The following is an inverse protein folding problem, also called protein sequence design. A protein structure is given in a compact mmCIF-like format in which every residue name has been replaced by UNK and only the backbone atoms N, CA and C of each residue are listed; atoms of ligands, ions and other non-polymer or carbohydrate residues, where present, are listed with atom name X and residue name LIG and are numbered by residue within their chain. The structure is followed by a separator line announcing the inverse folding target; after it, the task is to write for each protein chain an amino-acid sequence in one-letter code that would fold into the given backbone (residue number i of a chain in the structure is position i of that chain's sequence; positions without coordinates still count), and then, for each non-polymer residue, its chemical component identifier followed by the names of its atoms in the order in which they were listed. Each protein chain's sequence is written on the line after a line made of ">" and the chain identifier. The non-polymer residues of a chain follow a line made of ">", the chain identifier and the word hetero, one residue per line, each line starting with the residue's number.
data_IF_106859251367
#
_entry.id   IF_106859251367
#
_cell.length_a   1.000
_cell.length_b   1.000
_cell.length_c   1.000
_cell.angle_alpha   90.00
_cell.angle_beta   90.00
_cell.angle_gamma   90.00
#
_symmetry.space_group_name_H-M   'P 1'
#
loop_
_entity.id
_entity.type
_entity.pdbx_description
1 polymer ?
#
# COMPACT_ATOMS: atom_id res chain seq x y z
N UNK A 1 4.48 -21.65 41.75
CA UNK A 1 4.51 -20.39 40.71
C UNK A 1 4.62 -19.24 41.14
N UNK A 2 5.80 -18.78 41.88
CA UNK A 2 6.42 -17.44 42.23
C UNK A 2 6.23 -16.67 40.74
N UNK A 3 4.79 -15.78 41.06
CA UNK A 3 4.49 -14.66 40.18
C UNK A 3 5.42 -13.40 40.36
N UNK A 4 6.63 -13.77 39.46
CA UNK A 4 7.70 -12.13 39.86
C UNK A 4 7.36 -10.79 39.98
N UNK A 5 6.77 -10.77 40.75
CA UNK A 5 5.86 -9.11 41.47
C UNK A 5 6.68 -8.08 41.16
N UNK A 6 8.69 -8.26 41.88
CA UNK A 6 9.77 -8.07 41.56
C UNK A 6 10.48 -7.46 39.83
N UNK A 7 10.19 -8.37 38.70
CA UNK A 7 10.48 -8.26 37.72
C UNK A 7 9.53 -7.54 36.87
N UNK A 8 8.29 -7.93 37.18
CA UNK A 8 6.60 -6.57 36.79
C UNK A 8 6.65 -5.36 36.93
N UNK A 9 7.57 -5.23 39.02
CA UNK A 9 7.68 -4.09 39.00
C UNK A 9 9.24 -2.85 38.76
N UNK A 10 10.04 -3.92 37.93
CA UNK A 10 10.99 -3.28 37.72
C UNK A 10 11.02 -2.70 36.01
N UNK A 11 10.26 -4.02 35.68
CA UNK A 11 9.66 -4.04 33.92
C UNK A 11 8.80 -2.36 33.97
N UNK A 12 7.76 -2.29 34.75
CA UNK A 12 6.52 -1.30 34.91
C UNK A 12 7.73 0.31 35.68
N UNK A 13 8.29 0.26 35.99
CA UNK A 13 9.48 1.47 36.35
C UNK A 13 10.14 1.78 35.07
N UNK A 14 11.15 0.68 34.24
CA UNK A 14 11.32 1.14 32.96
C UNK A 14 10.77 1.88 32.23
N UNK A 15 9.31 1.37 32.19
CA UNK A 15 8.29 1.86 31.33
C UNK A 15 7.88 3.23 31.59
N UNK A 16 7.86 3.53 32.78
CA UNK A 16 7.42 5.17 33.71
C UNK A 16 8.81 5.78 33.06
N UNK A 17 9.81 5.46 33.63
CA UNK A 17 11.05 6.31 32.93
C UNK A 17 11.15 6.63 31.80
N UNK A 18 10.52 5.92 30.81
CA UNK A 18 11.02 5.83 29.31
C UNK A 18 8.88 6.78 28.99
N UNK A 19 8.87 6.97 29.45
CA UNK A 19 7.26 7.81 29.10
C UNK A 19 8.05 8.89 30.12
N UNK A 20 8.44 9.01 30.87
CA UNK A 20 9.04 10.43 31.88
C UNK A 20 9.57 10.99 30.75
N UNK A 21 10.73 9.96 30.16
CA UNK A 21 11.99 11.19 29.12
C UNK A 21 11.47 11.03 27.73
N UNK A 22 10.19 10.54 27.50
CA UNK A 22 9.70 10.94 26.28
C UNK A 22 8.83 12.27 26.28
N UNK A 23 8.28 12.33 27.19
CA UNK A 23 7.25 13.43 27.69
C UNK A 23 8.93 14.76 27.45
N UNK A 24 9.53 14.71 28.41
CA UNK A 24 10.45 15.18 28.80
C UNK A 24 11.70 15.95 27.04
N UNK A 25 11.71 15.41 26.27
CA UNK A 25 11.69 15.40 24.64
C UNK A 25 11.25 15.88 23.99
N UNK A 26 9.65 15.81 24.08
CA UNK A 26 8.54 16.63 23.49
C UNK A 26 8.27 17.69 23.87
N UNK A 27 8.63 18.48 25.33
CA UNK A 27 8.58 19.38 26.09
C UNK A 27 9.57 20.39 25.85
N UNK A 28 10.97 19.94 25.13
CA UNK A 28 11.68 20.87 24.89
C UNK A 28 12.91 21.00 26.23
N UNK A 29 12.61 20.30 26.74
CA UNK A 29 13.45 20.44 28.48
C UNK A 29 14.63 19.47 27.93
N UNK A 30 15.32 18.58 27.71
CA UNK A 30 16.17 17.46 27.41
C UNK A 30 17.23 17.40 26.02
N UNK A 31 18.39 17.08 26.38
CA UNK A 31 18.94 16.77 25.23
C UNK A 31 18.93 15.55 24.57
N UNK A 32 18.44 15.32 22.79
CA UNK A 32 18.15 14.50 22.27
C UNK A 32 19.67 13.69 21.64
N UNK A 33 20.04 12.17 22.00
CA UNK A 33 20.79 11.46 21.64
C UNK A 33 20.43 11.48 19.86
N UNK A 34 21.27 12.50 19.23
CA UNK A 34 21.15 12.28 17.86
C UNK A 34 21.97 10.87 17.11
N UNK A 35 21.26 10.04 16.34
CA UNK A 35 21.65 9.27 15.39
C UNK A 35 22.52 10.12 13.74
N UNK A 36 23.04 9.53 13.44
CA UNK A 36 23.88 10.15 12.27
C UNK A 36 22.65 10.55 11.34
N UNK A 37 23.42 11.09 10.12
CA UNK A 37 22.41 11.79 9.23
C UNK A 37 22.38 10.76 8.21
N UNK A 38 23.02 9.89 7.74
CA UNK A 38 23.48 8.77 7.24
C UNK A 38 22.16 7.54 7.71
N UNK A 39 21.77 7.49 8.90
CA UNK A 39 20.53 6.41 9.58
C UNK A 39 19.50 7.15 9.26
N UNK A 40 19.85 8.07 9.72
CA UNK A 40 18.34 8.85 9.34
C UNK A 40 18.04 9.01 7.71
N UNK A 41 18.63 8.78 7.11
CA UNK A 41 18.68 8.92 5.37
C UNK A 41 18.01 7.24 4.75
N UNK A 42 18.62 5.90 5.68
CA UNK A 42 18.23 5.13 5.79
C UNK A 42 16.87 4.81 6.20
N UNK A 43 16.45 5.68 7.20
CA UNK A 43 15.26 4.96 8.14
C UNK A 43 14.11 5.96 7.31
N UNK A 44 14.41 6.85 6.32
CA UNK A 44 13.56 7.67 5.54
C UNK A 44 13.46 6.58 4.35
N UNK A 45 14.45 6.33 3.52
CA UNK A 45 14.10 4.92 2.73
C UNK A 45 13.32 3.71 2.95
N UNK A 46 13.45 3.27 3.99
CA UNK A 46 12.75 2.34 4.16
C UNK A 46 11.51 2.26 4.71
N UNK A 47 11.23 3.69 5.20
CA UNK A 47 9.47 3.90 5.34
C UNK A 47 8.88 4.19 4.20
N UNK A 48 9.61 5.14 3.13
CA UNK A 48 9.34 5.07 1.44
C UNK A 48 9.34 3.48 0.64
N UNK A 49 10.13 3.09 1.25
CA UNK A 49 10.09 1.39 0.61
C UNK A 49 8.64 0.76 1.21
N UNK A 50 8.56 0.38 2.36
CA UNK A 50 7.35 0.09 2.71
C UNK A 50 6.22 0.42 2.02
N UNK A 51 5.88 1.61 2.61
CA UNK A 51 4.77 2.53 2.09
C UNK A 51 4.43 2.32 0.32
N UNK A 52 5.67 2.32 -0.23
CA UNK A 52 5.28 2.18 -1.55
C UNK A 52 4.94 0.69 -2.06
N UNK A 53 5.59 0.07 -1.38
CA UNK A 53 5.37 -1.81 -1.85
C UNK A 53 4.07 -1.65 -1.09
N UNK A 54 3.62 -1.40 -0.10
CA UNK A 54 2.07 -1.64 0.18
C UNK A 54 0.85 -1.18 -0.54
N UNK A 55 1.17 -0.28 -0.98
CA UNK A 55 0.34 0.06 -2.26
C UNK A 55 0.48 -0.27 -3.49
N UNK A 56 1.61 -0.68 -3.76
CA UNK A 56 1.59 -1.68 -5.38
C UNK A 56 0.99 -2.17 -4.44
N UNK A 57 1.14 -3.32 -3.88
CA UNK A 57 0.84 -4.80 -3.97
C UNK A 57 -0.68 -4.52 -3.91
N UNK A 58 -1.22 -3.71 -3.11
CA UNK A 58 -3.04 -3.65 -2.76
C UNK A 58 -3.10 -3.13 -4.05
N UNK A 59 -2.90 -2.43 -5.13
CA UNK A 59 -3.47 -1.75 -6.12
C UNK A 59 -3.54 -3.05 -7.31
N UNK A 60 -2.15 -4.08 -7.48
CA UNK A 60 -2.33 -5.00 -8.41
C UNK A 60 -3.16 -6.05 -7.55
N UNK A 61 -3.39 -6.27 -6.57
CA UNK A 61 -4.52 -7.47 -6.52
C UNK A 61 -6.33 -6.84 -6.33
N UNK A 62 -6.36 -5.66 -6.53
CA UNK A 62 -7.47 -4.78 -6.88
C UNK A 62 -7.41 -4.57 -8.82
N UNK A 63 -6.29 -4.76 -9.47
CA UNK A 63 -6.18 -5.19 -10.56
C UNK A 63 -6.71 -6.33 -11.17
N UNK A 64 -6.23 -7.59 -10.54
CA UNK A 64 -6.03 -8.77 -10.76
C UNK A 64 -7.87 -9.80 -10.29
N UNK A 65 -7.97 -9.04 -8.96
CA UNK A 65 -9.20 -9.74 -8.76
C UNK A 65 -10.26 -8.12 -7.88
N UNK A 66 -10.87 -7.65 -8.76
CA UNK A 66 -11.36 -6.23 -8.41
C UNK A 66 -13.02 -6.79 -7.16
N UNK A 67 -13.43 -8.14 -7.27
CA UNK A 67 -13.97 -8.64 -5.89
C UNK A 67 -13.59 -8.37 -4.89
N UNK A 68 -13.65 -7.41 -3.86
CA UNK A 68 -13.57 -7.14 -2.98
C UNK A 68 -13.99 -8.68 -1.38
N UNK A 69 -15.05 -9.18 -1.76
CA UNK A 69 -15.36 -10.21 -1.28
C UNK A 69 -14.46 -11.34 -1.69
N UNK A 70 -14.48 -11.66 -3.16
CA UNK A 70 -13.45 -12.94 -3.35
C UNK A 70 -12.13 -12.63 -3.27
N UNK A 71 -11.24 -11.32 -2.81
CA UNK A 71 -9.70 -11.49 -2.37
C UNK A 71 -10.17 -11.77 -0.85
N UNK A 72 -10.91 -11.33 -0.13
CA UNK A 72 -11.07 -11.93 1.23
C UNK A 72 -11.37 -13.06 1.61
N UNK A 73 -12.29 -14.07 1.04
CA UNK A 73 -12.04 -15.22 0.83
C UNK A 73 -10.71 -15.91 0.16
N UNK A 74 -10.17 -15.52 -0.79
CA UNK A 74 -8.68 -16.07 -1.16
C UNK A 74 -7.73 -15.88 0.01
N UNK A 75 -7.60 -14.52 0.82
CA UNK A 75 -6.88 -14.60 2.02
C UNK A 75 -7.42 -15.41 3.25
N UNK A 76 -8.58 -15.28 3.22
CA UNK A 76 -9.14 -17.02 4.51
C UNK A 76 -8.38 -18.22 4.01
N UNK A 77 -8.15 -18.52 2.77
CA UNK A 77 -7.80 -19.99 2.84
C UNK A 77 -6.43 -19.71 2.17
N UNK A 78 -5.79 -18.60 2.01
CA UNK A 78 -4.45 -18.86 2.36
C UNK A 78 -3.89 -18.32 3.79
N UNK A 79 -4.31 -17.98 4.91
CA UNK A 79 -3.95 -17.82 6.41
C UNK A 79 -4.30 -19.07 7.05
N UNK A 80 -5.15 -20.21 6.00
CA UNK A 80 -5.57 -21.14 6.94
C UNK A 80 -4.73 -22.86 6.15
N UNK A 81 -3.93 -22.13 5.37
CA UNK A 81 -3.16 -23.30 4.33
C UNK A 81 -4.00 -24.19 3.60
N UNK A 82 -5.22 -23.54 3.22
CA UNK A 82 -6.12 -24.89 2.81
C UNK A 82 -5.74 -23.94 0.97
N UNK A 83 -6.42 -24.65 -0.03
CA UNK A 83 -6.59 -24.46 -1.41
C UNK A 83 -7.79 -24.03 -1.73
N UNK A 84 -7.82 -22.78 -2.12
CA UNK A 84 -8.57 -21.88 -2.56
C UNK A 84 -9.35 -22.68 -3.75
N UNK A 85 -10.98 -23.29 -3.90
CA UNK A 85 -11.81 -23.40 -4.97
C UNK A 85 -10.91 -22.18 -6.53
N UNK A 86 -10.72 -23.31 -7.34
CA UNK A 86 -11.22 -22.70 -8.75
C UNK A 86 -12.02 -22.28 -9.02
N UNK A 87 -12.20 -20.68 -9.09
CA UNK A 87 -13.36 -19.98 -9.29
C UNK A 87 -13.29 -19.54 -10.74
N UNK A 88 -14.71 -20.10 -11.05
CA UNK A 88 -15.42 -19.55 -12.61
C UNK A 88 -15.10 -18.14 -13.02
N UNK A 89 -14.07 -17.96 -13.87
CA UNK A 89 -13.64 -16.79 -14.66
C UNK A 89 -15.30 -16.33 -15.38
N UNK A 90 -15.05 -14.92 -15.69
CA UNK A 90 -16.38 -14.28 -16.15
C UNK A 90 -16.71 -14.30 -17.54
N UNK A 91 -15.44 -14.61 -18.40
CA UNK A 91 -15.44 -15.70 -19.76
C UNK A 91 -15.46 -16.90 -19.57
N UNK A 92 -15.05 -17.91 -19.27
CA UNK A 92 -15.93 -18.63 -18.96
C UNK A 92 -17.60 -19.34 -18.48
N UNK A 93 -17.66 -18.47 -17.78
CA UNK A 93 -19.04 -18.62 -16.99
C UNK A 93 -20.12 -17.94 -19.06
N UNK A 94 -19.61 -17.21 -19.28
CA UNK A 94 -19.92 -16.94 -20.39
C UNK A 94 -19.69 -17.66 -21.70
N UNK A 95 -19.10 -18.38 -21.57
CA UNK A 95 -18.54 -19.36 -23.02
C UNK A 95 -19.81 -20.41 -22.46
N UNK A 96 -19.81 -20.84 -21.06
CA UNK A 96 -20.52 -22.08 -21.11
C UNK A 96 -22.35 -22.03 -21.27
N UNK A 97 -22.51 -20.64 -20.86
CA UNK A 97 -23.92 -20.43 -21.08
C UNK A 97 -23.89 -20.26 -22.79
N UNK A 98 -22.91 -19.61 -23.47
CA UNK A 98 -23.38 -20.05 -24.89
C UNK A 98 -23.26 -21.36 -25.43
N UNK A 99 -22.40 -21.85 -25.32
CA UNK A 99 -22.61 -23.53 -25.32
C UNK A 99 -23.87 -24.53 -25.32
N UNK A 100 -24.51 -23.93 -23.79
CA UNK A 100 -25.64 -24.00 -23.49
C UNK A 100 -26.87 -23.97 -24.28
N UNK A 101 -26.80 -22.55 -24.73
CA UNK A 101 -27.49 -22.11 -25.96
C UNK A 101 -27.72 -22.89 -26.83
N UNK A 102 -26.15 -23.36 -27.30
CA UNK A 102 -25.97 -24.13 -28.81
C UNK A 102 -27.05 -25.42 -28.12
N UNK A 103 -26.97 -25.80 -27.45
CA UNK A 103 -27.44 -26.94 -27.18
C UNK A 103 -28.75 -27.30 -27.54
N UNK A 104 -29.57 -25.96 -26.75
CA UNK A 104 -31.04 -25.29 -26.96
C UNK A 104 -31.74 -25.18 -28.39
N UNK A 105 -30.69 -24.25 -28.92
CA UNK A 105 -30.98 -24.10 -30.31
C UNK A 105 -30.95 -24.82 -31.35
N UNK A 106 -30.48 -25.93 -31.17
CA UNK A 106 -29.78 -27.31 -31.87
C UNK A 106 -28.45 -27.43 -32.83
N UNK A 107 -27.58 -27.93 -32.81
CA UNK A 107 -26.19 -27.83 -33.06
C UNK A 107 -25.55 -27.32 -34.84
N UNK A 108 -26.64 -27.91 -35.50
CA UNK A 108 -27.09 -27.86 -37.07
C UNK A 108 -27.42 -26.60 -37.42
N UNK A 109 -28.22 -25.67 -36.23
CA UNK A 109 -28.42 -24.47 -36.86
C UNK A 109 -27.01 -23.71 -37.27
N UNK A 110 -26.85 -22.67 -37.79
CA UNK A 110 -25.59 -22.01 -38.30
C UNK A 110 -25.24 -21.37 -36.64
N UNK A 111 -26.32 -20.43 -36.04
CA UNK A 111 -26.25 -19.87 -34.99
C UNK A 111 -25.82 -20.95 -33.57
N UNK A 112 -26.34 -21.97 -33.70
CA UNK A 112 -25.62 -23.10 -33.08
C UNK A 112 -24.22 -23.26 -33.02
N UNK A 113 -24.11 -23.77 -34.08
CA UNK A 113 -22.53 -23.97 -34.30
C UNK A 113 -21.86 -22.58 -34.29
N UNK A 114 -22.03 -21.92 -34.53
CA UNK A 114 -21.41 -20.01 -34.24
C UNK A 114 -21.45 -20.18 -32.87
N UNK A 115 -22.45 -20.27 -31.93
CA UNK A 115 -22.29 -20.17 -30.30
C UNK A 115 -21.46 -21.13 -29.66
N UNK A 116 -21.03 -22.42 -30.81
CA UNK A 116 -20.15 -23.41 -29.73
C UNK A 116 -18.63 -22.90 -30.05
N UNK A 117 -18.73 -22.50 -31.28
CA UNK A 117 -17.07 -21.63 -31.67
C UNK A 117 -16.89 -20.52 -30.69
N UNK A 118 -17.75 -19.42 -30.37
CA UNK A 118 -16.79 -18.31 -29.80
C UNK A 118 -17.18 -18.82 -28.17
N UNK A 119 -18.19 -19.37 -27.68
CA UNK A 119 -18.08 -20.14 -26.00
C UNK A 119 -16.82 -21.26 -25.73
N UNK A 120 -15.97 -21.90 -27.02
CA UNK A 120 -14.77 -22.26 -26.69
C UNK A 120 -14.07 -21.35 -26.39
N UNK A 121 -13.69 -20.17 -27.39
CA UNK A 121 -12.86 -19.33 -27.24
C UNK A 121 -13.20 -18.57 -26.07
N UNK A 122 -14.24 -18.27 -25.78
CA UNK A 122 -14.51 -17.24 -24.81
C UNK A 122 -13.96 -18.35 -22.87
N UNK A 123 -13.99 -19.45 -23.40
CA UNK A 123 -13.13 -20.46 -22.05
C UNK A 123 -11.78 -20.22 -22.17
N UNK A 124 -11.44 -20.74 -23.61
CA UNK A 124 -9.78 -20.50 -23.54
C UNK A 124 -9.22 -18.97 -23.12
N UNK A 125 -9.72 -17.98 -23.28
CA UNK A 125 -9.33 -16.62 -22.34
C UNK A 125 -9.68 -16.43 -21.30
N UNK A 126 -10.72 -17.15 -20.51
CA UNK A 126 -10.84 -17.63 -19.19
C UNK A 126 -9.82 -17.84 -18.53
N UNK A 127 -9.07 -19.39 -19.17
CA UNK A 127 -8.45 -19.81 -18.78
C UNK A 127 -7.01 -19.23 -18.99
N UNK A 128 -6.56 -18.32 -19.74
CA UNK A 128 -5.39 -17.43 -20.02
C UNK A 128 -5.35 -16.35 -19.25
N UNK A 129 -6.65 -16.04 -18.31
CA UNK A 129 -7.10 -15.50 -17.46
C UNK A 129 -6.71 -15.96 -16.02
N UNK A 130 -7.19 -16.94 -15.73
CA UNK A 130 -6.98 -17.37 -14.51
C UNK A 130 -4.87 -17.99 -14.47
N UNK A 131 -4.15 -18.49 -15.85
CA UNK A 131 -2.96 -18.49 -15.55
C UNK A 131 -1.93 -17.49 -15.44
N UNK A 132 -2.63 -16.16 -15.93
CA UNK A 132 -1.76 -14.73 -15.98
C UNK A 132 -2.47 -14.44 -14.24
N UNK A 133 -3.24 -14.60 -13.71
CA UNK A 133 -3.34 -14.27 -12.49
C UNK A 133 -2.67 -14.87 -11.47
N UNK A 134 -2.64 -16.33 -11.14
CA UNK A 134 -2.01 -17.17 -10.65
C UNK A 134 0.16 -17.24 -11.03
N UNK A 135 0.33 -16.55 -12.02
CA UNK A 135 1.71 -16.20 -12.04
C UNK A 135 2.29 -14.44 -11.91
N UNK A 136 1.16 -13.87 -11.46
CA UNK A 136 0.88 -12.55 -11.28
C UNK A 136 1.07 -13.12 -9.85
N UNK A 137 0.41 -13.62 -9.28
CA UNK A 137 0.20 -13.54 -7.68
C UNK A 137 2.05 -14.51 -7.42
N UNK A 138 2.26 -15.51 -8.04
CA UNK A 138 3.65 -16.01 -7.33
C UNK A 138 4.83 -15.31 -7.96
N UNK A 139 4.87 -14.70 -8.88
CA UNK A 139 6.06 -13.79 -9.41
C UNK A 139 5.67 -12.60 -8.71
N UNK A 140 4.98 -11.33 -8.48
CA UNK A 140 4.93 -9.97 -8.04
C UNK A 140 4.11 -10.53 -6.68
N UNK A 141 3.07 -11.01 -6.59
CA UNK A 141 2.25 -10.36 -5.35
C UNK A 141 3.25 -11.09 -4.03
N UNK A 142 3.33 -12.56 -4.05
CA UNK A 142 4.09 -13.14 -2.67
C UNK A 142 5.49 -12.33 -2.59
N UNK A 143 6.33 -12.32 -3.29
CA UNK A 143 7.50 -12.02 -2.84
C UNK A 143 7.69 -10.31 -2.03
N UNK A 144 6.67 -9.63 -2.81
CA UNK A 144 6.41 -8.43 -1.98
C UNK A 144 5.60 -8.73 -0.84
N UNK A 145 4.67 -9.68 -0.42
CA UNK A 145 4.02 -10.09 0.72
C UNK A 145 4.98 -10.65 1.71
N UNK A 146 6.20 -11.19 1.28
CA UNK A 146 6.66 -11.93 2.05
C UNK A 146 8.02 -10.91 2.54
N UNK A 147 8.11 -9.83 1.89
CA UNK A 147 9.12 -8.62 2.23
C UNK A 147 8.08 -7.82 3.38
N UNK A 148 7.08 -7.76 3.17
CA UNK A 148 6.02 -6.97 3.91
C UNK A 148 5.72 -7.29 5.60
N UNK A 149 5.44 -9.13 5.44
CA UNK A 149 5.45 -9.67 6.53
C UNK A 149 6.12 -10.09 7.32
N UNK A 150 7.47 -10.28 6.79
CA UNK A 150 8.65 -10.97 7.38
C UNK A 150 9.82 -9.77 7.41
N UNK A 151 10.55 -9.09 6.38
CA UNK A 151 11.38 -7.85 6.35
C UNK A 151 10.81 -7.09 7.06
N UNK A 152 10.37 -6.02 6.78
CA UNK A 152 9.51 -5.17 7.37
C UNK A 152 9.26 -4.92 8.71
N UNK A 153 8.50 -6.36 8.97
CA UNK A 153 8.24 -6.22 10.55
C UNK A 153 9.38 -6.28 11.15
N UNK A 154 10.40 -7.49 10.98
CA UNK A 154 11.57 -7.29 11.49
C UNK A 154 12.35 -5.99 12.03
N UNK A 155 12.48 -5.05 10.73
CA UNK A 155 13.03 -3.78 10.69
C UNK A 155 11.84 -2.95 11.88
N UNK A 156 10.68 -3.07 11.85
CA UNK A 156 10.04 -2.09 12.56
C UNK A 156 10.30 -2.50 14.54
N UNK A 157 10.60 -3.88 14.28
CA UNK A 157 10.60 -4.29 15.29
C UNK A 157 11.99 -3.46 16.32
N UNK A 158 12.65 -3.88 15.47
CA UNK A 158 14.77 -3.30 16.32
C UNK A 158 14.61 -1.83 16.33
N UNK A 159 13.38 -1.10 14.97
CA UNK A 159 13.61 0.45 15.28
C UNK A 159 13.00 0.65 16.62
N UNK A 160 11.86 -0.34 16.86
CA UNK A 160 11.31 -0.19 18.06
C UNK A 160 12.22 -0.15 19.22
N UNK A 161 13.05 -1.14 19.05
CA UNK A 161 13.47 -1.37 20.50
C UNK A 161 14.67 -0.57 20.68
N UNK A 162 15.47 -0.13 19.03
CA UNK A 162 16.29 1.09 19.37
C UNK A 162 15.66 2.50 19.90
N UNK A 163 14.50 2.81 19.49
CA UNK A 163 13.98 3.90 20.41
C UNK A 163 14.07 3.75 21.87
N UNK A 164 13.43 2.82 22.49
CA UNK A 164 13.27 1.76 23.77
C UNK A 164 14.78 2.41 24.68
N UNK A 165 16.06 1.49 23.68
CA UNK A 165 17.29 1.62 24.29
C UNK A 165 17.78 3.18 23.99
N UNK A 166 17.30 4.31 23.66
CA UNK A 166 17.48 5.37 23.22
C UNK A 166 17.15 6.38 24.50
N UNK A 167 15.73 6.05 24.79
CA UNK A 167 15.63 6.32 26.23
C UNK A 167 15.90 6.14 27.45
N UNK A 168 16.17 4.77 27.49
CA UNK A 168 16.98 4.49 28.57
C UNK A 168 18.41 4.66 28.43
N UNK A 169 19.07 5.08 27.84
CA UNK A 169 20.27 5.82 27.50
C UNK A 169 20.32 6.76 28.47
N UNK A 170 19.45 7.24 27.74
CA UNK A 170 19.11 9.42 27.78
C UNK A 170 18.50 9.11 29.53
N UNK A 171 17.86 8.35 30.02
CA UNK A 171 17.60 8.16 31.53
C UNK A 171 18.61 7.99 32.47
N UNK A 172 19.64 7.06 31.77
CA UNK A 172 20.66 6.99 32.66
C UNK A 172 22.01 8.13 32.94
N UNK A 173 21.93 8.67 31.20
CA UNK A 173 22.78 10.05 31.36
C UNK A 173 22.33 11.33 32.45
N UNK A 174 21.46 11.08 32.56
CA UNK A 174 20.11 11.95 33.25
C UNK A 174 20.67 11.70 35.09
N UNK A 175 20.54 10.20 35.24
CA UNK A 175 20.61 9.72 36.45
C UNK A 175 22.13 10.37 37.21
N UNK A 176 23.11 9.90 36.19
CA UNK A 176 24.39 10.21 36.51
C UNK A 176 24.92 11.69 36.62
N UNK A 177 24.01 12.73 35.79
CA UNK A 177 24.38 14.16 35.95
C UNK A 177 23.56 14.24 37.10
N UNK A 178 22.90 13.53 37.61
CA UNK A 178 21.88 14.01 38.98
C UNK A 178 23.14 13.79 40.30
N UNK A 179 23.44 12.51 39.94
CA UNK A 179 24.12 11.65 41.21
C UNK A 179 25.47 12.14 41.60
N UNK A 180 26.22 13.18 40.20
CA UNK A 180 27.93 13.55 40.17
C UNK A 180 27.05 15.31 41.14
N UNK A 181 26.11 15.87 40.82
CA UNK A 181 25.67 16.90 41.34
C UNK A 181 25.26 16.88 42.74
N UNK A 182 24.86 15.65 43.43
CA UNK A 182 24.33 14.98 44.72
C UNK A 182 25.81 15.04 45.52
N UNK A 183 26.65 14.39 44.53
CA UNK A 183 27.88 14.19 45.22
C UNK A 183 28.85 15.17 45.39
N UNK A 184 28.98 16.17 44.61
CA UNK A 184 29.36 17.43 44.44
C UNK A 184 29.15 18.49 45.96
N UNK A 185 27.69 18.49 46.05
CA UNK A 185 27.42 19.24 47.04
C UNK A 185 26.92 18.77 48.37
N UNK A 186 27.39 17.69 48.72
CA UNK A 186 27.89 16.65 49.57
C UNK A 186 29.36 17.08 50.17
N UNK A 187 30.33 17.42 48.96
CA UNK A 187 31.59 17.37 48.66
C UNK A 187 32.17 18.71 49.39
N UNK A 188 31.32 19.72 49.05
CA UNK A 188 31.69 21.25 50.05
C UNK A 188 30.97 21.03 50.98
N UNK A 189 32.12 20.99 51.88
CA UNK A 189 31.66 21.13 53.03
C UNK A 189 31.22 22.44 53.68
N UNK A 190 30.30 22.84 54.44
CA UNK A 190 30.50 24.33 55.08
C UNK A 190 31.35 24.45 56.28
N UNK A 191 32.05 25.55 55.94
CA UNK A 191 32.70 26.56 56.71
C UNK A 191 32.15 26.31 57.93
N UNK A 192 32.25 25.29 58.66
CA UNK A 192 32.18 25.65 60.52
C UNK A 192 33.08 24.87 61.29
N UNK A 193 33.65 26.06 62.19
CA UNK A 193 34.66 26.12 63.16
C UNK A 193 33.99 25.32 64.51
N UNK A 194 34.07 23.87 64.18
CA UNK A 194 33.05 23.43 65.38
C UNK A 194 33.30 21.95 65.46
N UNK A 195 34.67 21.36 66.28
CA UNK A 195 35.47 20.19 66.29
C UNK A 195 34.47 19.25 67.41
N UNK A 196 33.56 18.78 66.43
CA UNK A 196 33.02 17.49 67.22
C UNK A 196 33.05 15.78 66.10
N UNK A 197 33.87 15.00 66.74
CA UNK A 197 34.48 13.78 65.66
C UNK A 197 32.80 13.33 64.90
N UNK A 198 31.82 13.36 65.68
CA UNK A 198 30.83 12.54 64.97
C UNK A 198 30.02 13.44 64.05
N UNK A 199 30.47 14.26 63.93
CA UNK A 199 30.10 15.35 62.70
C UNK A 199 30.69 14.82 61.43
N UNK A 200 31.77 14.74 61.75
CA UNK A 200 32.94 13.85 60.70
C UNK A 200 32.89 12.94 59.99
N UNK A 201 32.33 11.71 60.83
CA UNK A 201 32.18 10.27 60.62
C UNK A 201 30.98 10.46 59.76
N UNK A 202 29.66 11.20 60.38
CA UNK A 202 28.81 11.15 59.07
C UNK A 202 28.70 12.25 58.04
N UNK A 203 29.53 13.08 57.71
CA UNK A 203 29.63 14.05 56.77
C UNK A 203 30.59 12.52 55.60
N UNK A 204 31.55 11.86 55.88
CA UNK A 204 32.64 11.02 55.43
C UNK A 204 31.64 9.83 55.00
N UNK A 205 30.60 9.32 55.51
CA UNK A 205 30.00 8.22 55.65
C UNK A 205 28.63 8.53 53.91
N UNK A 206 28.51 9.92 54.32
CA UNK A 206 27.40 10.04 53.34
C UNK A 206 28.16 10.96 52.05
N UNK A 207 29.59 10.87 52.03
CA UNK A 207 30.54 11.38 50.71
C UNK A 207 30.20 9.69 50.49
N UNK A 208 30.93 8.94 50.97
CA UNK A 208 31.03 7.34 50.76
C UNK A 208 30.04 6.64 49.52
N UNK A 209 28.74 6.71 50.69
CA UNK A 209 27.85 6.71 49.94
C UNK A 209 27.33 7.26 48.39
N UNK A 210 27.34 8.56 48.10
CA UNK A 210 27.13 9.19 46.94
C UNK A 210 28.52 8.74 46.09
N UNK A 211 29.44 8.06 46.52
CA UNK A 211 30.42 7.87 45.58
C UNK A 211 30.14 6.17 45.24
N UNK A 212 29.51 5.79 45.87
CA UNK A 212 29.29 4.25 45.42
C UNK A 212 28.18 3.99 44.70
N UNK A 213 27.06 5.43 44.74
CA UNK A 213 25.90 5.90 43.86
C UNK A 213 26.15 5.91 42.77
N UNK A 214 27.51 6.90 42.58
CA UNK A 214 28.07 7.84 41.28
C UNK A 214 28.34 6.32 40.58
N UNK A 215 29.55 5.95 41.66
CA UNK A 215 30.35 4.40 40.37
C UNK A 215 28.90 4.02 39.65
N UNK A 216 27.94 2.77 40.33
CA UNK A 216 26.78 2.34 40.10
C UNK A 216 26.04 3.22 38.83
N UNK A 217 25.96 4.18 38.96
CA UNK A 217 25.18 5.46 38.18
C UNK A 217 26.36 4.96 36.66
N UNK A 218 27.20 5.44 36.77
CA UNK A 218 28.18 5.33 35.93
C UNK A 218 28.24 3.87 35.07
N UNK A 219 28.41 2.91 35.80
CA UNK A 219 28.29 1.49 35.10
C UNK A 219 27.10 1.03 34.84
N UNK A 220 26.12 1.69 35.02
CA UNK A 220 24.72 1.25 34.57
C UNK A 220 24.50 2.08 33.32
N UNK A 221 25.18 3.03 33.07
CA UNK A 221 25.23 4.19 31.85
C UNK A 221 25.98 3.28 30.66
N UNK A 222 27.47 2.91 31.42
CA UNK A 222 28.10 1.96 30.02
C UNK A 222 27.50 0.87 29.75
N UNK A 223 26.65 0.15 30.77
CA UNK A 223 25.98 -0.40 30.11
C UNK A 223 24.61 -0.63 29.28
N UNK A 224 24.11 0.58 29.36
CA UNK A 224 23.33 1.27 28.34
C UNK A 224 23.65 1.49 27.05
N UNK A 225 24.60 2.58 27.20
CA UNK A 225 25.70 3.21 26.09
C UNK A 225 25.56 1.79 24.95
N UNK A 226 26.45 0.43 25.61
CA UNK A 226 27.14 -0.55 24.69
C UNK A 226 25.53 -1.27 24.21
N UNK A 227 24.28 -1.66 24.86
CA UNK A 227 23.32 -2.26 24.17
C UNK A 227 22.64 -1.37 23.31
N UNK A 228 22.64 0.21 23.49
CA UNK A 228 22.18 1.24 22.76
C UNK A 228 22.91 0.82 20.88
N UNK A 229 24.60 0.69 21.03
CA UNK A 229 25.25 1.13 19.94
C UNK A 229 24.93 -0.32 19.04
N UNK A 230 24.76 -1.60 19.96
CA UNK A 230 24.73 -2.69 19.54
C UNK A 230 23.44 -2.56 18.84
N UNK A 231 22.46 -2.32 19.64
CA UNK A 231 21.41 -2.30 19.01
C UNK A 231 21.02 -1.31 17.19
N UNK A 232 21.54 -0.08 17.51
CA UNK A 232 21.85 0.72 16.29
C UNK A 232 22.40 0.17 15.20
N UNK A 233 23.57 -1.09 15.59
CA UNK A 233 24.47 -1.45 14.76
C UNK A 233 23.25 -2.72 13.72
N UNK A 234 22.79 -3.25 14.67
CA UNK A 234 21.83 -4.11 14.23
C UNK A 234 20.97 -3.59 13.20
N UNK A 235 19.77 -2.83 13.94
CA UNK A 235 19.16 -1.53 13.00
C UNK A 235 19.67 -1.48 11.57
N UNK A 236 20.79 -0.66 11.33
CA UNK A 236 21.54 -0.55 10.48
C UNK A 236 21.62 -1.27 9.77
N UNK A 237 22.42 -2.64 9.72
CA UNK A 237 22.79 -3.31 8.70
C UNK A 237 21.43 -3.61 8.25
N UNK A 238 19.92 -4.06 8.83
CA UNK A 238 18.75 -4.26 8.48
C UNK A 238 18.20 -3.30 7.84
N UNK A 239 18.57 -2.08 7.91
CA UNK A 239 17.75 -0.60 6.99
C UNK A 239 18.69 -0.85 5.51
N UNK A 240 20.28 -0.96 6.02
CA UNK A 240 21.46 -1.44 4.41
C UNK A 240 20.89 -2.39 3.86
N UNK A 241 20.02 -3.30 3.92
CA UNK A 241 19.71 -4.90 3.76
C UNK A 241 18.98 -4.39 2.42
N UNK A 242 17.71 -3.27 2.93
CA UNK A 242 16.49 -2.87 2.03
C UNK A 242 16.86 -2.38 0.75
N UNK A 243 18.53 -2.32 0.30
CA UNK A 243 18.87 -2.14 -1.30
C UNK A 243 19.29 -3.21 -1.86
N UNK A 244 19.38 -4.58 -1.08
CA UNK A 244 19.41 -5.80 -1.58
C UNK A 244 17.66 -6.19 -2.25
N UNK A 245 16.82 -6.02 -1.49
CA UNK A 245 15.61 -6.29 -1.46
C UNK A 245 15.04 -5.70 -3.33
N UNK A 246 15.22 -4.23 -3.16
CA UNK A 246 15.07 -3.66 -4.25
C UNK A 246 15.80 -3.95 -5.71
N UNK A 247 17.04 -5.06 -5.92
CA UNK A 247 16.82 -5.72 -6.59
C UNK A 247 16.14 -6.75 -6.67
N UNK A 248 15.52 -7.10 -6.15
CA UNK A 248 14.39 -8.03 -6.04
C UNK A 248 13.18 -7.73 -6.38
N UNK A 249 12.39 -6.83 -6.08
CA UNK A 249 11.47 -6.39 -6.88
C UNK A 249 11.69 -5.32 -7.94
N UNK A 250 13.00 -5.27 -8.22
CA UNK A 250 12.76 -4.83 -9.74
C UNK A 250 12.76 -6.04 -10.61
N UNK A 251 13.44 -7.21 -10.36
CA UNK A 251 12.96 -8.43 -10.95
C UNK A 251 11.68 -8.63 -11.05
N UNK A 252 10.61 -8.72 -9.76
CA UNK A 252 9.52 -9.04 -10.22
C UNK A 252 9.05 -7.96 -10.68
N UNK A 253 9.10 -6.74 -10.82
CA UNK A 253 8.60 -5.77 -12.17
C UNK A 253 9.06 -6.37 -13.18
N UNK A 254 9.69 -6.65 -13.71
CA UNK A 254 9.91 -7.50 -15.13
C UNK A 254 9.35 -8.27 -15.15
N UNK A 255 9.26 -9.57 -14.37
CA UNK A 255 8.70 -10.58 -14.27
C UNK A 255 6.52 -10.08 -14.28
N UNK A 256 5.84 -9.77 -13.49
CA UNK A 256 5.29 -8.86 -13.58
C UNK A 256 4.45 -8.73 -15.22
N UNK A 257 5.68 -7.33 -15.61
CA UNK A 257 5.57 -7.16 -17.30
C UNK A 257 5.12 -8.12 -18.07
N UNK A 258 6.06 -8.32 -18.07
CA UNK A 258 6.77 -10.29 -18.57
C UNK A 258 5.13 -10.81 -18.93
N UNK A 259 4.63 -11.07 -17.65
CA UNK A 259 3.52 -12.11 -17.82
C UNK A 259 1.90 -11.16 -18.13
N UNK A 260 2.06 -10.10 -17.97
CA UNK A 260 1.11 -9.44 -18.60
C UNK A 260 1.17 -9.00 -20.13
N UNK A 261 2.07 -8.92 -20.65
CA UNK A 261 2.38 -8.93 -22.17
C UNK A 261 2.39 -10.46 -22.94
N UNK A 262 2.77 -11.32 -21.75
CA UNK A 262 2.22 -12.57 -22.22
C UNK A 262 0.80 -12.92 -22.51
N UNK A 263 -0.10 -12.54 -21.48
CA UNK A 263 -1.44 -12.87 -21.51
C UNK A 263 -2.23 -12.27 -22.72
N UNK A 264 -2.14 -10.20 -22.60
CA UNK A 264 -2.44 -10.11 -24.27
C UNK A 264 -2.46 -10.67 -24.89
N UNK A 265 -1.15 -10.84 -25.55
CA UNK A 265 -0.76 -11.57 -26.42
C UNK A 265 -1.36 -13.06 -26.98
N UNK A 266 -1.51 -13.87 -25.38
CA UNK A 266 -2.18 -14.62 -26.10
C UNK A 266 -4.24 -14.57 -26.31
N UNK A 267 -4.14 -13.95 -25.58
CA UNK A 267 -5.85 -13.50 -25.70
C UNK A 267 -5.96 -12.97 -27.35
N UNK A 268 -5.00 -12.00 -27.97
CA UNK A 268 -5.46 -11.20 -29.29
C UNK A 268 -5.06 -12.58 -30.57
N UNK A 269 -4.40 -13.44 -29.80
CA UNK A 269 -3.93 -14.57 -30.77
C UNK A 269 -5.17 -15.58 -30.85
N UNK A 270 -5.76 -15.77 -29.93
CA UNK A 270 -7.26 -17.00 -30.25
C UNK A 270 -8.24 -16.10 -29.99
N UNK A 271 -8.36 -14.57 -30.61
CA UNK A 271 -9.54 -13.65 -31.18
C UNK A 271 -9.03 -13.44 -32.26
N UNK A 272 -8.19 -13.61 -32.90
CA UNK A 272 -7.57 -13.90 -34.06
C UNK A 272 -8.07 -15.29 -35.06
N UNK A 273 -7.76 -16.13 -34.29
CA UNK A 273 -8.24 -17.62 -34.75
C UNK A 273 -9.30 -17.50 -34.79
N UNK A 274 -10.58 -16.93 -33.98
CA UNK A 274 -11.79 -17.17 -33.76
C UNK A 274 -12.21 -16.35 -35.11
N UNK A 275 -11.64 -14.82 -35.25
CA UNK A 275 -12.25 -14.08 -36.96
C UNK A 275 -12.00 -14.98 -38.00
N UNK A 276 -10.85 -16.03 -38.20
CA UNK A 276 -10.75 -16.75 -38.91
C UNK A 276 -11.64 -18.24 -39.44
N UNK A 277 -12.03 -18.94 -38.12
CA UNK A 277 -13.10 -20.33 -38.21
C UNK A 277 -14.09 -18.92 -38.50
N UNK A 278 -14.40 -17.94 -37.92
CA UNK A 278 -15.77 -17.51 -38.37
C UNK A 278 -16.24 -17.16 -39.71
N UNK A 279 -14.63 -16.53 -40.34
CA UNK A 279 -14.86 -16.52 -41.87
C UNK A 279 -15.47 -17.69 -42.53
N UNK A 280 -14.98 -18.62 -42.41
CA UNK A 280 -14.45 -20.08 -43.07
C UNK A 280 -16.35 -21.06 -43.22
N UNK A 281 -17.22 -20.21 -41.84
CA UNK A 281 -18.44 -20.68 -41.78
C UNK A 281 -19.40 -20.26 -43.19
N UNK A 282 -19.93 -21.80 -43.97
CA UNK A 282 -21.03 -21.43 -44.92
C UNK A 282 -22.25 -20.21 -43.93
N UNK A 283 -22.22 -19.42 -44.40
CA UNK A 283 -23.36 -17.71 -44.72
C UNK A 283 -22.30 -17.29 -43.77
N UNK A 284 -21.06 -16.65 -43.72
CA UNK A 284 -20.83 -15.38 -43.34
C UNK A 284 -21.11 -14.40 -44.12
N UNK A 285 -21.84 -13.81 -43.25
CA UNK A 285 -21.97 -12.72 -44.42
C UNK A 285 -21.60 -12.16 -45.38
N UNK A 286 -22.03 -12.89 -46.67
CA UNK A 286 -21.31 -11.71 -47.67
C UNK A 286 -21.55 -10.36 -47.41
N UNK A 287 -20.42 -9.85 -48.07
CA UNK A 287 -20.20 -8.47 -47.85
C UNK A 287 -20.71 -7.69 -49.31
N UNK A 288 -21.40 -7.18 -48.90
CA UNK A 288 -22.74 -6.54 -49.72
C UNK A 288 -22.05 -5.38 -50.53
N UNK A 289 -20.56 -6.36 -51.35
CA UNK A 289 -20.09 -5.93 -52.89
C UNK A 289 -21.16 -5.81 -53.68
N UNK A 290 -22.89 -5.10 -53.63
CA UNK A 290 -23.80 -4.19 -54.63
C UNK A 290 -24.05 -3.03 -54.69
N UNK A 291 -23.16 -2.49 -55.18
CA UNK A 291 -23.14 -1.06 -55.37
C UNK A 291 -21.91 -0.97 -56.37
N UNK A 292 -22.31 -1.64 -57.66
CA UNK A 292 -21.56 -1.31 -58.88
C UNK A 292 -21.45 0.32 -59.25
N UNK A 293 -20.27 1.26 -58.64
CA UNK A 293 -19.87 2.02 -59.22
C UNK A 293 -18.77 2.03 -60.00
N UNK A 294 -18.34 2.31 -61.08
CA UNK A 294 -17.35 2.22 -61.88
C UNK A 294 -16.09 3.12 -61.27
N UNK A 295 -14.59 2.53 -61.49
CA UNK A 295 -13.72 3.72 -60.69
C UNK A 295 -13.23 4.35 -61.47
N UNK A 296 -12.98 5.69 -61.70
CA UNK A 296 -12.92 6.32 -62.23
C UNK A 296 -10.80 5.99 -62.26
N UNK A 297 -10.39 5.94 -63.34
CA UNK A 297 -8.78 5.55 -63.63
C UNK A 297 -7.61 6.69 -63.15
N UNK A 298 -6.75 5.46 -62.46
CA UNK A 298 -5.55 6.72 -62.06
C UNK A 298 -5.28 7.19 -63.10
N UNK A 299 -3.79 7.93 -62.85
CA UNK A 299 -2.73 8.12 -63.24
C UNK A 299 -1.99 8.44 -61.62
N UNK A 300 -1.00 7.12 -60.98
CA UNK A 300 0.60 8.00 -60.28
C UNK A 300 1.35 8.33 -61.40
N UNK A 301 2.55 8.43 -60.27
CA UNK A 301 2.92 9.66 -58.92
C UNK A 301 3.74 10.07 -59.43
N UNK A 302 3.27 10.98 -58.30
CA UNK A 302 4.79 12.14 -57.67
C UNK A 302 4.51 12.46 -56.20
N UNK A 303 5.45 11.32 -55.08
CA UNK A 303 5.92 12.12 -54.01
C UNK A 303 4.99 13.19 -53.06
N UNK A 304 5.38 12.83 -51.36
CA UNK A 304 4.87 13.10 -50.59
C UNK A 304 5.26 14.55 -50.40
N UNK A 305 4.77 15.52 -49.80
CA UNK A 305 5.15 16.05 -48.09
C UNK A 305 4.03 17.17 -48.29
N UNK A 306 3.77 17.41 -47.26
CA UNK A 306 3.49 19.24 -46.26
C UNK A 306 1.87 18.64 -45.74
N UNK A 307 1.60 20.02 -44.47
CA UNK A 307 1.53 19.55 -43.20
C UNK A 307 0.37 19.87 -42.91
N UNK A 308 0.28 19.54 -41.76
CA UNK A 308 -1.18 19.79 -40.98
C UNK A 308 -1.73 20.87 -40.73
N UNK A 309 -2.95 21.05 -40.75
CA UNK A 309 -3.99 22.33 -40.88
C UNK A 309 -4.86 21.58 -39.42
N UNK A 310 -5.10 22.61 -38.91
CA UNK A 310 -6.08 22.74 -37.67
C UNK A 310 -7.49 23.07 -38.07
N UNK A 311 -8.25 22.69 -37.47
CA UNK A 311 -9.82 23.76 -37.27
C UNK A 311 -9.98 23.86 -36.23
N UNK A 312 -10.63 24.66 -35.79
CA UNK A 312 -11.04 25.97 -35.04
C UNK A 312 -12.08 25.42 -34.56
N UNK A 313 -13.09 25.24 -33.62
CA UNK A 313 -14.17 25.18 -33.11
C UNK A 313 -14.82 26.70 -32.82
N UNK A 314 -15.93 26.79 -33.24
CA UNK A 314 -17.01 27.84 -33.39
C UNK A 314 -17.70 27.78 -31.28
N UNK A 315 -17.66 28.87 -31.12
CA UNK A 315 -18.16 28.99 -29.94
C UNK A 315 -19.88 29.43 -29.80
N UNK A 316 -20.47 27.72 -29.57
CA UNK A 316 -22.13 28.13 -29.38
C UNK A 316 -22.47 28.29 -28.06
N UNK A 317 -22.92 29.37 -27.26
CA UNK A 317 -23.72 29.95 -26.34
C UNK A 317 -24.50 28.98 -25.49
N UNK A 318 -24.87 28.77 -24.10
CA UNK A 318 -24.84 28.18 -23.28
C UNK A 318 -26.27 28.73 -23.00
N UNK A 319 -27.51 27.63 -22.84
CA UNK A 319 -27.83 27.73 -21.01
C UNK A 319 -28.16 26.32 -20.85
N UNK A 320 -28.73 26.95 -19.77
CA UNK A 320 -29.46 25.65 -18.43
C UNK A 320 -28.46 24.42 -17.37
N UNK A 321 -28.09 25.28 -16.22
CA UNK A 321 -27.76 24.25 -15.16
C UNK A 321 -28.25 22.76 -15.40
N UNK A 322 -27.77 22.15 -15.45
CA UNK A 322 -28.24 20.38 -15.08
C UNK A 322 -28.01 19.71 -13.80
N UNK A 323 -28.37 20.48 -12.97
CA UNK A 323 -28.47 19.57 -11.64
C UNK A 323 -29.39 18.37 -11.78
N UNK A 324 -29.16 17.11 -11.30
CA UNK A 324 -29.91 15.94 -11.66
C UNK A 324 -30.01 15.24 -10.34
N UNK A 325 -30.65 14.97 -9.79
CA UNK A 325 -30.96 13.73 -8.56
C UNK A 325 -30.39 12.34 -9.11
N UNK A 326 -29.73 11.88 -7.44
CA UNK A 326 -28.88 10.79 -7.84
C UNK A 326 -29.42 9.66 -6.93
N UNK A 327 -29.37 8.35 -6.51
CA UNK A 327 -29.59 7.51 -5.91
C UNK A 327 -27.81 6.96 -5.66
N UNK A 328 -27.52 6.73 -4.21
CA UNK A 328 -25.62 6.34 -3.93
C UNK A 328 -26.14 4.82 -3.58
N UNK A 329 -25.28 3.91 -4.50
CA UNK A 329 -25.56 2.76 -4.74
C UNK A 329 -25.06 1.85 -3.88
N UNK A 330 -23.59 2.94 -3.44
CA UNK A 330 -22.66 2.20 -2.20
C UNK A 330 -22.23 3.03 -1.53
N UNK A 331 -21.75 3.03 -0.25
CA UNK A 331 -21.01 3.52 1.03
C UNK A 331 -19.82 4.18 -0.16
N UNK A 332 -19.41 5.45 0.29
CA UNK A 332 -18.41 6.23 -0.32
C UNK A 332 -17.79 6.89 0.33
N UNK A 333 -16.38 6.83 0.80
CA UNK A 333 -15.40 7.13 1.44
C UNK A 333 -14.11 8.14 0.94
N UNK A 334 -14.85 9.70 1.19
CA UNK A 334 -14.02 10.79 0.41
C UNK A 334 -12.42 10.44 0.69
N UNK A 335 -11.49 10.04 -0.80
CA UNK A 335 -10.16 10.35 -0.16
C UNK A 335 -9.50 11.60 0.15
N UNK A 336 -9.79 12.60 -0.05
CA UNK A 336 -9.53 13.54 -0.16
C UNK A 336 -10.48 15.06 0.69
N UNK A 337 -10.43 15.88 0.84
CA UNK A 337 -11.40 17.68 1.50
C UNK A 337 -11.87 17.80 -0.08
N UNK A 338 -11.80 17.17 -1.14
CA UNK A 338 -12.45 18.04 -2.47
C UNK A 338 -13.30 17.04 -3.21
N UNK A 339 -13.33 15.59 -1.56
CA UNK A 339 -14.46 14.44 -2.19
C UNK A 339 -15.37 14.17 -1.12
N UNK A 340 -16.74 13.83 -1.64
CA UNK A 340 -17.49 14.16 -0.71
C UNK A 340 -18.28 12.49 -0.98
N UNK A 341 -18.20 12.24 0.86
CA UNK A 341 -18.53 11.34 1.85
C UNK A 341 -19.59 10.59 1.40
N UNK A 342 -19.85 9.05 0.39
CA UNK A 342 -21.61 8.98 0.29
C UNK A 342 -22.21 7.62 1.10
N UNK A 343 -23.21 7.86 1.72
CA UNK A 343 -24.18 6.51 2.29
C UNK A 343 -24.64 5.78 1.52
N UNK A 344 -24.72 4.46 1.00
CA UNK A 344 -25.56 3.80 0.21
C UNK A 344 -27.03 4.10 0.69
N UNK A 345 -27.98 4.26 -0.46
CA UNK A 345 -29.30 4.45 -0.74
C UNK A 345 -29.64 5.86 -0.46
N UNK A 346 -28.77 6.63 -0.12
CA UNK A 346 -28.80 8.28 0.09
C UNK A 346 -29.09 8.94 -1.26
N UNK A 347 -30.22 9.38 -1.01
CA UNK A 347 -30.05 10.52 -2.59
C UNK A 347 -29.53 12.17 -2.14
N UNK A 348 -28.63 12.08 -3.35
CA UNK A 348 -28.15 13.76 -3.60
C UNK A 348 -27.88 14.18 -4.93
N UNK A 349 -27.99 15.93 -4.73
CA UNK A 349 -28.15 16.41 -6.27
C UNK A 349 -26.28 16.55 -6.83
N UNK A 350 -26.92 16.37 -7.96
CA UNK A 350 -25.34 16.23 -8.93
C UNK A 350 -25.49 16.78 -10.15
N UNK A 351 -24.28 17.47 -10.32
CA UNK A 351 -24.34 17.92 -11.80
C UNK A 351 -22.69 18.25 -12.28
N UNK A 352 -22.49 18.63 -13.39
CA UNK A 352 -21.27 18.38 -14.43
C UNK A 352 -20.60 19.95 -13.98
N UNK A 353 -19.44 19.85 -13.92
CA UNK A 353 -18.76 21.21 -14.09
C UNK A 353 -17.96 21.06 -15.26
N UNK A 354 -17.85 22.20 -15.88
CA UNK A 354 -16.68 22.56 -17.15
C UNK A 354 -15.19 21.94 -16.82
N UNK A 355 -14.55 21.57 -17.29
CA UNK A 355 -13.23 20.53 -17.06
C UNK A 355 -13.37 20.11 -16.53
N UNK A 356 -14.21 19.29 -15.69
CA UNK A 356 -14.54 17.85 -14.84
C UNK A 356 -14.49 16.16 -15.72
N UNK A 357 -13.62 15.18 -15.46
CA UNK A 357 -13.36 14.46 -16.23
C UNK A 357 -14.93 13.69 -15.80
N UNK A 358 -14.86 13.05 -17.35
CA UNK A 358 -16.27 11.98 -18.04
C UNK A 358 -17.07 11.20 -16.37
N UNK A 359 -16.20 11.05 -15.54
CA UNK A 359 -16.81 9.96 -15.05
C UNK A 359 -16.84 10.14 -13.32
N UNK A 360 -16.78 11.97 -13.13
CA UNK A 360 -16.54 12.91 -11.92
C UNK A 360 -17.87 13.16 -12.19
N UNK A 361 -18.99 13.07 -10.95
CA UNK A 361 -19.83 14.88 -10.96
C UNK A 361 -19.65 14.88 -9.43
N UNK A 362 -20.24 16.44 -9.45
CA UNK A 362 -20.36 17.00 -8.07
C UNK A 362 -21.38 16.97 -7.24
N UNK A 363 -21.19 16.65 -6.09
CA UNK A 363 -22.75 15.56 -5.64
C UNK A 363 -22.53 16.95 -4.45
N UNK A 364 -23.92 17.13 -4.13
CA UNK A 364 -24.53 18.09 -3.10
C UNK A 364 -25.55 17.03 -2.57
N UNK A 365 -25.27 17.12 -0.72
CA UNK A 365 -25.66 16.90 0.34
C UNK A 365 -25.83 17.89 1.67
N UNK A 366 -26.68 18.35 1.43
CA UNK A 366 -27.08 19.91 2.48
C UNK A 366 -26.29 20.83 1.73
N UNK A 367 -25.19 21.00 3.04
CA UNK A 367 -24.46 22.08 3.20
C UNK A 367 -23.06 21.85 2.62
N UNK A 368 -23.01 20.13 2.07
CA UNK A 368 -21.48 19.60 2.07
C UNK A 368 -21.57 19.47 0.32
N UNK A 369 -20.32 19.98 -0.36
CA UNK A 369 -20.36 19.35 -2.05
C UNK A 369 -18.90 18.90 -1.91
N UNK A 370 -18.77 18.51 -3.03
CA UNK A 370 -17.95 17.38 -3.34
C UNK A 370 -17.74 16.94 -4.72
N UNK A 371 -16.77 16.34 -5.27
CA UNK A 371 -16.41 15.29 -5.66
C UNK A 371 -17.12 13.72 -5.91
N UNK A 372 -17.93 13.58 -6.54
CA UNK A 372 -18.56 12.31 -6.49
C UNK A 372 -17.96 11.41 -7.80
N UNK A 373 -17.89 10.00 -7.34
CA UNK A 373 -17.61 9.38 -8.98
C UNK A 373 -19.07 8.46 -9.13
N UNK A 374 -18.99 8.94 -10.68
CA UNK A 374 -20.75 8.24 -11.43
C UNK A 374 -21.10 7.16 -11.32
N UNK A 375 -19.71 5.97 -11.15
CA UNK A 375 -19.85 4.54 -11.07
C UNK A 375 -20.73 4.38 -9.69
N UNK A 376 -21.11 5.26 -8.71
CA UNK A 376 -21.45 4.80 -7.30
C UNK A 376 -22.78 5.39 -7.72
N UNK A 377 -23.32 6.02 -8.58
CA UNK A 377 -24.54 6.63 -8.67
C UNK A 377 -25.83 6.37 -9.60
N UNK A 378 -26.34 5.93 -9.44
CA UNK A 378 -27.70 5.77 -9.87
C UNK A 378 -28.09 7.63 -10.72
N UNK A 379 -28.54 7.68 -11.56
CA UNK A 379 -28.61 9.02 -12.00
C UNK A 379 -30.64 8.70 -12.32
N UNK A 380 -31.10 9.75 -11.37
CA UNK A 380 -32.36 9.37 -10.96
C UNK A 380 -33.15 10.74 -12.45
N UNK A 381 -33.28 9.91 -13.11
CA UNK A 381 -34.39 11.21 -14.53
C UNK A 381 -35.46 11.86 -13.97
#
# INVERSE_FOLDING_TARGET
>A
MDFNVKRLATEAGLFLTRAVQFTEEKLWQSEKTNLDQDFENLTVRADCTKHWTEKILRQTEILLQPNPSARIEEFLYEKLDMKAPSRVTNSELLGQHMEDAAKELGLESPYGSTLVKVGECERRLGAVEKDFIQTADISFLSPLRNFLEGDCRIISKERRLLENLRLDLDACKTRVKKAKAAEAKVAVVPDFQETRPRNYVLSASASALWTEEVEKAEQELKKAQKEFDRQAEVTRLLLEGISCTHVNHLRCLHEFVEAQAAYYRQCHLHMQDLQEELRRLPGGFAQNSSQNAPPPSLPEPESVSSPVETLTIEEVQAPASGTRKAKVLYDYDAADCSELSLLADEIITVYTMPGMESDWLVGERGNQRGRVPVTYLELLS
#
